data_IF_734633805916
#
_entry.id   IF_734633805916
#
_cell.length_a   1.000
_cell.length_b   1.000
_cell.length_c   1.000
_cell.angle_alpha   90.00
_cell.angle_beta   90.00
_cell.angle_gamma   90.00
#
_symmetry.space_group_name_H-M   'P 1'
#
loop_
_entity.id
_entity.type
_entity.pdbx_description
1 polymer ?
#
# COMPACT_ATOMS: atom_id res chain seq x y z
N UNK A 1 -8.70 -24.02 -10.12
CA UNK A 1 -7.61 -23.22 -10.73
C UNK A 1 -6.17 -24.54 -10.86
N UNK A 2 -5.76 -24.07 -11.57
CA UNK A 2 -4.35 -25.25 -11.40
C UNK A 2 -3.18 -25.11 -10.36
N UNK A 3 -2.58 -25.90 -9.89
CA UNK A 3 -1.54 -25.77 -8.90
C UNK A 3 -0.59 -24.95 -9.26
N UNK A 4 -0.15 -24.81 -10.05
CA UNK A 4 0.99 -23.67 -10.59
C UNK A 4 0.15 -22.22 -10.11
N UNK A 5 -0.40 -21.97 -11.00
CA UNK A 5 -1.28 -20.73 -10.25
C UNK A 5 -1.63 -20.34 -9.02
N UNK A 6 -2.23 -21.59 -8.01
CA UNK A 6 -2.02 -21.42 -6.79
C UNK A 6 -0.69 -20.99 -5.83
N UNK A 7 0.07 -21.72 -6.63
CA UNK A 7 1.72 -21.57 -6.25
C UNK A 7 2.21 -19.92 -6.49
N UNK A 8 2.16 -19.57 -7.81
CA UNK A 8 2.37 -17.77 -7.89
C UNK A 8 1.55 -17.08 -7.34
N UNK A 9 0.11 -16.94 -6.63
CA UNK A 9 -0.76 -16.09 -5.67
C UNK A 9 -0.12 -16.73 -4.70
N UNK A 10 0.09 -17.80 -4.25
CA UNK A 10 0.33 -17.36 -2.53
C UNK A 10 1.94 -16.85 -2.07
N UNK A 11 2.49 -17.25 -3.22
CA UNK A 11 4.01 -16.45 -3.28
C UNK A 11 4.05 -15.07 -3.86
N UNK A 12 2.78 -14.14 -4.30
CA UNK A 12 2.44 -13.24 -4.51
C UNK A 12 2.10 -12.04 -3.38
N UNK A 13 1.61 -13.17 -2.21
CA UNK A 13 1.54 -12.51 -0.86
C UNK A 13 2.84 -11.87 -0.15
N UNK A 14 3.73 -13.30 -0.73
CA UNK A 14 5.41 -12.71 -0.01
C UNK A 14 5.87 -11.33 -0.68
N UNK A 15 6.09 -11.50 -1.84
CA UNK A 15 6.75 -10.32 -2.80
C UNK A 15 5.93 -9.25 -2.52
N UNK A 16 4.35 -9.03 -2.35
CA UNK A 16 3.91 -7.75 -2.25
C UNK A 16 4.07 -7.19 -0.25
N UNK A 17 4.44 -8.72 0.36
CA UNK A 17 4.78 -8.05 1.93
C UNK A 17 6.37 -7.03 1.74
N UNK A 18 7.02 -7.65 1.16
CA UNK A 18 8.36 -7.60 1.06
C UNK A 18 8.42 -6.11 0.20
N UNK A 19 8.08 -6.21 -0.69
CA UNK A 19 7.92 -4.84 -1.71
C UNK A 19 7.38 -3.47 -1.43
N UNK A 20 6.52 -3.84 -0.77
CA UNK A 20 5.33 -2.71 -0.30
C UNK A 20 6.54 -2.02 1.35
N UNK A 21 7.16 -3.31 2.20
CA UNK A 21 7.66 -2.70 3.23
C UNK A 21 9.00 -2.33 2.90
N UNK A 22 9.52 -2.71 1.73
CA UNK A 22 10.60 -1.96 0.99
C UNK A 22 10.67 -0.31 1.07
N UNK A 23 9.55 -0.48 0.44
CA UNK A 23 8.99 1.18 -0.12
C UNK A 23 8.68 2.00 1.64
N UNK A 24 8.02 1.25 2.30
CA UNK A 24 7.03 1.92 3.41
C UNK A 24 8.40 2.32 4.43
N UNK A 25 8.99 1.38 5.23
CA UNK A 25 10.05 1.06 5.79
C UNK A 25 11.76 1.56 5.46
N UNK A 26 12.20 1.18 4.11
CA UNK A 26 13.05 1.41 3.84
C UNK A 26 13.24 2.69 2.81
N UNK A 27 12.40 3.05 1.94
CA UNK A 27 12.43 4.29 1.41
C UNK A 27 11.93 5.31 2.04
N UNK A 28 10.72 5.21 2.15
CA UNK A 28 9.42 6.43 2.66
C UNK A 28 10.04 6.47 4.50
N UNK A 29 10.76 5.57 5.28
CA UNK A 29 11.10 5.78 6.80
C UNK A 29 10.25 5.93 7.37
N UNK A 30 8.85 5.45 6.96
CA UNK A 30 7.64 5.96 7.96
C UNK A 30 7.25 5.18 9.33
N UNK A 31 8.25 4.36 9.46
CA UNK A 31 8.76 3.73 10.72
C UNK A 31 10.19 4.15 11.40
N UNK A 32 9.73 4.69 12.56
CA UNK A 32 8.80 5.17 13.39
C UNK A 32 8.55 6.31 12.48
N UNK A 33 6.71 6.23 13.29
CA UNK A 33 5.73 7.15 12.39
C UNK A 33 6.25 8.71 12.36
N UNK A 34 5.58 9.52 11.36
CA UNK A 34 5.93 11.56 11.92
C UNK A 34 5.57 11.57 13.33
N UNK A 35 5.82 12.10 14.01
CA UNK A 35 5.71 13.02 15.31
C UNK A 35 4.25 13.96 15.31
N UNK A 36 3.64 13.36 15.82
CA UNK A 36 1.99 14.58 15.89
C UNK A 36 2.24 15.66 16.34
N UNK A 37 3.48 16.33 16.89
CA UNK A 37 4.03 17.08 17.38
C UNK A 37 4.31 18.40 16.65
N UNK A 38 4.85 17.52 15.00
CA UNK A 38 5.35 18.73 14.39
C UNK A 38 4.43 19.36 13.89
N UNK A 39 5.62 20.90 13.70
CA UNK A 39 4.87 22.25 12.58
C UNK A 39 4.31 21.54 11.22
N UNK A 40 3.87 22.06 10.83
CA UNK A 40 3.39 22.25 9.37
C UNK A 40 4.40 22.32 8.31
N UNK A 41 5.36 22.91 8.90
CA UNK A 41 7.05 23.70 8.31
C UNK A 41 7.59 22.90 8.85
N UNK A 42 8.06 21.93 9.66
CA UNK A 42 9.26 20.64 9.94
C UNK A 42 8.02 19.67 8.95
N UNK A 43 7.41 19.44 9.35
CA UNK A 43 6.57 17.86 8.14
C UNK A 43 6.77 19.05 6.59
N UNK A 44 6.79 20.44 6.35
CA UNK A 44 6.96 20.37 4.75
C UNK A 44 8.82 20.30 4.39
N UNK A 45 9.60 20.49 5.38
CA UNK A 45 10.67 20.65 5.54
C UNK A 45 11.27 19.45 5.03
N UNK A 46 10.60 18.45 5.95
CA UNK A 46 11.04 16.56 5.65
C UNK A 46 10.57 15.87 4.85
N UNK A 47 9.42 16.43 3.87
CA UNK A 47 9.32 15.94 2.97
C UNK A 47 9.72 16.76 1.41
N UNK A 48 10.56 18.30 2.08
CA UNK A 48 11.13 18.68 0.81
C UNK A 48 12.74 18.01 0.81
N UNK A 49 13.46 17.59 2.21
CA UNK A 49 14.55 17.28 2.23
C UNK A 49 14.73 15.63 1.84
N UNK A 50 13.39 15.07 2.15
CA UNK A 50 13.63 13.65 1.53
C UNK A 50 12.41 12.78 0.10
N UNK A 51 12.29 14.08 -0.68
CA UNK A 51 11.70 14.08 -1.55
C UNK A 51 11.18 12.86 -2.41
N UNK A 52 12.69 12.60 -3.23
CA UNK A 52 13.18 11.76 -4.07
C UNK A 52 12.91 10.05 -2.94
N UNK A 53 13.69 9.48 -1.93
CA UNK A 53 13.64 8.16 -1.47
C UNK A 53 11.88 8.29 -0.99
N UNK A 54 11.05 9.25 -0.56
CA UNK A 54 9.91 9.09 -0.46
C UNK A 54 8.97 8.89 -1.58
N UNK A 55 9.13 9.40 -2.78
CA UNK A 55 8.65 9.02 -4.17
C UNK A 55 8.85 7.85 -4.80
N UNK A 56 10.04 7.45 -4.29
CA UNK A 56 10.74 5.88 -4.71
C UNK A 56 10.21 4.93 -4.37
N UNK A 57 9.84 5.08 -2.41
CA UNK A 57 9.05 4.44 -1.68
C UNK A 57 7.88 4.05 -1.99
N UNK A 58 7.15 5.46 -2.50
CA UNK A 58 5.66 5.15 -3.18
C UNK A 58 5.10 4.19 -4.28
N UNK A 59 6.34 4.49 -5.31
CA UNK A 59 6.34 3.89 -6.37
C UNK A 59 6.13 2.23 -5.99
N UNK A 60 6.86 1.91 -4.95
CA UNK A 60 7.59 0.43 -4.79
C UNK A 60 5.93 0.13 -3.58
N UNK A 61 5.58 0.70 -3.04
CA UNK A 61 4.41 0.80 -2.45
C UNK A 61 3.09 0.04 -3.54
N UNK A 62 2.89 0.97 -4.58
CA UNK A 62 1.68 1.12 -5.29
C UNK A 62 1.91 -0.03 -6.03
N UNK A 63 3.41 -0.80 -6.54
CA UNK A 63 3.39 -1.64 -7.41
C UNK A 63 3.34 -3.09 -6.32
N UNK A 64 3.82 -3.08 -4.69
CA UNK A 64 3.27 -3.92 -4.13
C UNK A 64 2.21 -4.34 -4.31
N UNK A 65 1.23 -3.22 -3.72
CA UNK A 65 -0.07 -3.38 -3.73
C UNK A 65 -0.65 -4.15 -5.12
N UNK A 66 -0.19 -3.95 -5.87
CA UNK A 66 -0.79 -5.00 -7.15
C UNK A 66 -0.72 -6.23 -6.79
N UNK A 67 0.78 -6.60 -6.36
CA UNK A 67 0.88 -8.41 -5.91
C UNK A 67 -0.01 -8.71 -4.74
N UNK A 68 -1.45 -8.03 -3.97
CA UNK A 68 -1.67 -8.79 -3.75
C UNK A 68 -2.87 -9.12 -4.29
N UNK A 69 -3.63 -8.41 -5.21
CA UNK A 69 -4.54 -9.35 -6.05
C UNK A 69 -4.06 -10.64 -6.14
N UNK A 70 -3.46 -11.44 -6.85
CA UNK A 70 -2.99 -12.65 -7.10
C UNK A 70 -3.42 -13.52 -6.11
N UNK A 71 -2.96 -13.28 -4.69
CA UNK A 71 -2.79 -13.81 -4.05
C UNK A 71 -4.68 -13.74 -3.19
N UNK A 72 -5.16 -12.54 -3.20
CA UNK A 72 -6.84 -12.29 -2.63
C UNK A 72 -7.60 -13.15 -3.64
N UNK A 73 -7.30 -13.49 -5.17
CA UNK A 73 -7.80 -14.27 -5.89
C UNK A 73 -7.65 -16.02 -5.80
N UNK A 74 -6.05 -16.07 -5.26
CA UNK A 74 -6.05 -17.20 -4.44
C UNK A 74 -6.76 -17.90 -3.52
N UNK A 75 -6.68 -17.22 -2.53
CA UNK A 75 -7.22 -17.21 -1.27
C UNK A 75 -9.11 -17.48 -1.37
N UNK A 76 -9.59 -16.51 -2.28
CA UNK A 76 -10.89 -16.98 -2.44
C UNK A 76 -10.93 -18.32 -3.50
N UNK A 77 -10.20 -18.44 -4.07
CA UNK A 77 -10.46 -19.84 -4.94
C UNK A 77 -10.06 -21.15 -3.86
N UNK A 78 -9.90 -20.75 -2.76
CA UNK A 78 -9.43 -22.14 -1.52
C UNK A 78 -10.82 -21.96 -0.89
N UNK A 79 -11.44 -20.98 -0.83
CA UNK A 79 -12.83 -20.86 0.44
C UNK A 79 -13.67 -21.52 -0.85
N UNK A 80 -13.74 -20.79 -2.32
CA UNK A 80 -14.38 -21.75 -2.92
C UNK A 80 -14.58 -23.27 -2.92
N UNK A 81 -13.70 -23.51 -3.10
CA UNK A 81 -12.98 -25.26 -3.09
C UNK A 81 -13.61 -25.71 -1.92
N UNK A 82 -14.02 -25.18 -0.49
CA UNK A 82 -14.50 -25.60 0.60
C UNK A 82 -15.88 -25.07 0.92
N UNK A 83 -16.43 -24.23 0.22
CA UNK A 83 -17.57 -23.98 0.25
C UNK A 83 -18.52 -24.35 -0.98
N UNK A 84 -18.19 -25.46 -1.86
CA UNK A 84 -18.81 -26.12 -2.84
C UNK A 84 -19.52 -25.82 -3.65
N UNK A 85 -20.99 -25.20 -3.64
CA UNK A 85 -22.21 -25.01 -4.59
C UNK A 85 -22.21 -23.30 -4.31
N UNK A 86 -22.20 -22.84 -2.85
CA UNK A 86 -22.04 -21.69 -2.69
C UNK A 86 -21.29 -20.79 -2.74
N UNK A 87 -21.33 -19.62 -3.40
CA UNK A 87 -20.15 -18.86 -3.26
C UNK A 87 -20.06 -17.43 -2.70
N UNK A 88 -20.63 -17.23 -1.66
CA UNK A 88 -20.93 -16.01 -1.15
C UNK A 88 -19.96 -15.58 -0.03
N UNK A 89 -19.18 -16.71 0.66
CA UNK A 89 -17.83 -16.28 1.68
C UNK A 89 -17.11 -16.33 0.37
N UNK A 90 -16.28 -16.65 -0.71
CA UNK A 90 -15.49 -16.59 -1.87
C UNK A 90 -15.87 -15.41 -1.81
N UNK A 91 -17.04 -15.03 -2.59
CA UNK A 91 -17.39 -13.35 -3.39
C UNK A 91 -16.89 -12.36 -2.42
N UNK A 92 -17.16 -12.71 -1.11
CA UNK A 92 -16.84 -11.65 0.06
C UNK A 92 -15.67 -11.48 0.29
N UNK A 93 -15.17 -12.65 0.43
CA UNK A 93 -13.18 -12.49 0.43
C UNK A 93 -12.74 -11.58 -0.56
N UNK A 94 -13.52 -12.57 -1.52
CA UNK A 94 -12.53 -11.33 -2.69
C UNK A 94 -13.01 -10.16 -3.05
N UNK A 95 -14.24 -9.58 -2.30
CA UNK A 95 -14.43 -8.07 -2.96
C UNK A 95 -13.75 -7.81 -1.83
N UNK A 96 -13.39 -8.41 -0.44
CA UNK A 96 -12.81 -7.08 0.43
C UNK A 96 -11.17 -7.43 0.70
N UNK A 97 -10.74 -8.17 -0.31
CA UNK A 97 -9.24 -8.22 -0.89
C UNK A 97 -9.53 -7.09 -1.83
N UNK A 98 -10.23 -7.09 -2.78
CA UNK A 98 -10.23 -5.68 -3.89
C UNK A 98 -9.82 -4.57 -3.28
N UNK A 99 -11.06 -4.34 -1.92
CA UNK A 99 -11.14 -2.71 -1.22
C UNK A 99 -9.49 -3.17 -0.67
N UNK A 100 -9.34 -4.09 0.15
CA UNK A 100 -8.37 -3.53 1.00
C UNK A 100 -6.63 -3.64 -0.15
N UNK A 101 -6.48 -4.22 -1.13
CA UNK A 101 -5.53 -3.67 -2.39
C UNK A 101 -5.16 -1.81 -1.95
N UNK A 102 -6.91 -1.54 -2.47
CA UNK A 102 -6.64 -0.10 -2.32
C UNK A 102 -6.27 0.90 -0.93
N UNK A 103 -6.27 -0.14 0.15
CA UNK A 103 -5.95 0.61 1.53
C UNK A 103 -4.54 0.65 1.41
N UNK A 104 -3.60 -0.43 0.62
CA UNK A 104 -2.48 -0.22 0.34
C UNK A 104 -1.65 0.84 -0.53
N UNK A 105 -2.60 1.37 -1.34
CA UNK A 105 -2.28 2.23 -2.58
C UNK A 105 -2.28 3.53 -2.31
N UNK A 106 -3.81 4.02 -1.27
CA UNK A 106 -4.45 5.28 -1.26
C UNK A 106 -3.08 5.94 -0.52
N UNK A 107 -2.65 5.62 0.64
CA UNK A 107 -1.72 6.37 1.42
C UNK A 107 -0.24 6.98 0.31
N UNK A 108 0.14 6.11 -0.73
CA UNK A 108 1.17 6.02 -1.59
C UNK A 108 0.73 7.01 -2.16
N UNK A 109 -0.57 8.03 -2.93
CA UNK A 109 -0.70 8.40 -3.70
C UNK A 109 -0.77 9.90 -2.97
N UNK A 110 -1.34 10.18 -1.92
CA UNK A 110 -1.29 11.11 -0.66
C UNK A 110 0.08 11.70 -0.33
N UNK A 111 1.25 10.89 -0.10
CA UNK A 111 2.32 11.36 0.31
C UNK A 111 2.76 11.31 -1.00
N UNK A 112 2.73 10.71 -2.34
CA UNK A 112 3.17 11.13 -3.56
C UNK A 112 3.09 12.74 -3.43
N UNK A 113 2.35 13.05 -3.18
CA UNK A 113 1.35 14.03 -3.77
C UNK A 113 1.77 15.64 -3.00
N UNK A 114 2.15 14.83 -1.79
CA UNK A 114 2.75 16.02 -1.06
C UNK A 114 4.14 16.01 -1.18
N UNK A 115 4.73 14.94 -1.64
CA UNK A 115 6.80 14.92 -1.52
C UNK A 115 6.97 15.61 -3.27
N UNK A 116 5.23 15.68 -4.09
CA UNK A 116 5.25 15.93 -5.55
C UNK A 116 5.69 17.72 -5.60
N UNK A 117 5.50 18.21 -4.73
CA UNK A 117 5.47 19.91 -5.00
C UNK A 117 5.76 20.57 -3.50
N UNK A 118 7.20 20.78 -3.45
CA UNK A 118 8.32 21.27 -2.09
C UNK A 118 7.68 22.95 -1.90
N UNK A 119 7.11 23.57 -2.80
CA UNK A 119 6.99 24.99 -2.74
C UNK A 119 5.42 25.10 -2.34
N UNK A 120 4.85 24.12 -2.20
CA UNK A 120 3.20 24.06 -1.42
C UNK A 120 3.40 24.88 -0.16
N UNK A 121 2.48 25.55 0.00
CA UNK A 121 1.72 26.24 1.72
C UNK A 121 1.73 24.86 2.85
N UNK A 122 2.89 25.07 3.63
CA UNK A 122 3.10 23.96 4.66
C UNK A 122 1.87 23.26 4.79
N UNK A 123 0.85 23.88 5.50
CA UNK A 123 -0.36 22.92 5.94
C UNK A 123 -0.78 22.32 4.68
N UNK A 124 -1.04 22.50 3.87
CA UNK A 124 -1.71 21.34 2.81
C UNK A 124 -0.67 20.30 2.67
N UNK A 125 0.58 20.34 2.87
CA UNK A 125 1.12 19.36 3.03
C UNK A 125 1.02 18.37 4.46
N UNK A 126 0.72 19.19 5.11
CA UNK A 126 0.38 18.59 6.76
C UNK A 126 -0.54 17.46 6.58
N UNK A 127 -1.42 18.47 5.71
CA UNK A 127 -3.28 17.69 5.19
C UNK A 127 -2.88 16.37 4.97
N UNK A 128 -2.00 16.19 4.11
CA UNK A 128 -2.21 15.35 2.56
C UNK A 128 -1.07 14.16 3.75
N UNK A 129 -0.51 14.52 4.68
CA UNK A 129 0.68 13.77 5.12
C UNK A 129 0.07 12.95 6.21
N UNK A 130 -1.53 13.80 6.70
CA UNK A 130 -1.89 13.35 8.12
C UNK A 130 -3.58 12.26 7.34
N UNK A 131 -3.58 12.57 6.30
CA UNK A 131 -4.64 11.43 6.00
C UNK A 131 -4.08 10.21 5.29
N UNK A 132 -2.68 10.11 4.81
CA UNK A 132 -1.59 8.77 4.17
C UNK A 132 -1.74 8.22 5.51
#
# INVERSE_FOLDING_TARGET
MNVNSRVIGVWSAAAFFVVWAVGYMGFAQWVPPLSPSLTAQQVAQLFHERSVPIRVGMVLMSLGAVLYLPWTVTLSSLIKDIEGKSFFWAATQLAAGIVSMLTFMLPAFLWTAAAFRPERNPEITQALSDLG
#
